data_IF_620440685014
#
_entry.id   IF_620440685014
#
_cell.length_a   1.000
_cell.length_b   1.000
_cell.length_c   1.000
_cell.angle_alpha   90.00
_cell.angle_beta   90.00
_cell.angle_gamma   90.00
#
_symmetry.space_group_name_H-M   'P 1'
#
loop_
_entity.id
_entity.type
_entity.pdbx_description
1 polymer ?
#
# COMPACT_ATOMS: atom_id res chain seq x y z
N UNK A 1 10.67 -3.35 1.46
CA UNK A 1 11.28 -3.12 2.44
C UNK A 1 12.26 -4.22 3.51
N UNK A 2 13.19 -4.19 3.79
CA UNK A 2 13.75 -5.59 5.02
C UNK A 2 13.00 -5.68 5.98
N UNK A 3 12.29 -6.68 6.54
CA UNK A 3 11.62 -6.62 8.07
C UNK A 3 12.55 -7.32 8.89
N UNK A 4 13.16 -6.66 10.01
CA UNK A 4 13.50 -7.39 11.14
C UNK A 4 12.76 -7.57 12.48
N UNK A 5 11.95 -7.23 12.34
CA UNK A 5 10.53 -7.81 12.85
C UNK A 5 11.31 -9.83 12.90
N UNK A 6 10.66 -10.57 13.95
CA UNK A 6 10.19 -11.86 14.21
C UNK A 6 9.31 -12.04 14.80
N UNK A 7 7.60 -12.20 13.89
CA UNK A 7 6.70 -12.36 14.66
C UNK A 7 6.93 -13.70 15.65
N UNK A 8 6.01 -14.19 16.31
CA UNK A 8 5.95 -15.74 17.48
C UNK A 8 6.72 -16.10 17.84
N UNK A 9 7.89 -14.88 18.41
CA UNK A 9 8.76 -15.27 20.07
C UNK A 9 8.59 -15.65 20.79
N UNK A 10 8.31 -16.81 21.67
CA UNK A 10 7.68 -17.04 23.29
C UNK A 10 8.12 -15.96 23.85
N UNK A 11 7.45 -15.28 24.92
CA UNK A 11 7.65 -14.42 25.39
C UNK A 11 8.22 -12.56 25.01
N UNK A 12 8.39 -13.08 23.68
CA UNK A 12 8.50 -11.19 23.61
C UNK A 12 7.23 -10.80 22.03
N UNK A 13 7.03 -11.80 21.42
CA UNK A 13 6.55 -11.24 20.31
C UNK A 13 5.30 -12.15 19.57
N UNK A 14 4.93 -12.64 20.71
CA UNK A 14 3.67 -13.72 19.94
C UNK A 14 2.31 -13.23 19.56
N UNK A 15 2.24 -11.50 20.12
CA UNK A 15 1.02 -10.86 19.43
C UNK A 15 1.61 -10.00 17.93
N UNK A 16 2.64 -10.49 17.66
CA UNK A 16 3.32 -9.35 16.70
C UNK A 16 2.62 -9.94 15.17
N UNK A 17 1.93 -9.77 14.61
CA UNK A 17 1.59 -10.15 13.11
C UNK A 17 2.15 -9.12 11.69
N UNK A 18 3.06 -9.65 10.84
CA UNK A 18 3.78 -9.17 9.79
C UNK A 18 3.59 -9.34 8.73
N UNK A 19 3.17 -8.96 7.74
CA UNK A 19 2.22 -8.82 6.48
C UNK A 19 3.68 -7.94 5.69
N UNK A 20 3.46 -8.41 4.40
CA UNK A 20 3.68 -7.87 3.30
C UNK A 20 3.13 -7.79 1.73
N UNK A 21 3.04 -7.32 1.16
CA UNK A 21 2.29 -6.92 -0.08
C UNK A 21 3.23 -6.74 -1.34
N UNK A 22 3.41 -7.21 -2.20
CA UNK A 22 4.40 -7.14 -3.17
C UNK A 22 3.34 -7.26 -4.24
N UNK A 23 3.01 -5.94 -5.04
CA UNK A 23 2.45 -5.96 -6.21
C UNK A 23 3.13 -4.72 -7.59
N UNK A 24 2.15 -4.44 -8.33
CA UNK A 24 2.58 -3.43 -9.52
C UNK A 24 3.31 -2.14 -8.20
N UNK A 25 2.76 -1.93 -7.26
CA UNK A 25 3.30 -0.44 -6.90
C UNK A 25 3.88 -0.54 -5.72
N UNK A 26 4.90 0.30 -5.33
CA UNK A 26 5.65 0.41 -3.89
C UNK A 26 4.51 0.82 -2.93
N UNK A 27 4.61 -0.36 -1.93
CA UNK A 27 4.40 0.32 -0.76
C UNK A 27 5.20 1.37 -0.23
N UNK A 28 4.84 2.95 0.21
CA UNK A 28 5.37 3.64 0.93
C UNK A 28 4.58 4.38 2.25
N UNK A 29 3.48 4.01 2.37
CA UNK A 29 2.68 4.69 3.58
C UNK A 29 3.15 4.49 4.72
N UNK A 30 3.35 5.33 5.81
CA UNK A 30 3.45 5.08 7.21
C UNK A 30 2.28 5.58 7.94
N UNK A 31 1.98 4.36 8.59
CA UNK A 31 0.74 5.27 9.00
C UNK A 31 1.08 4.53 10.65
N UNK A 32 0.66 5.04 11.34
CA UNK A 32 0.48 4.16 12.61
C UNK A 32 -0.60 4.53 13.40
N UNK A 33 -1.77 3.44 13.99
CA UNK A 33 -3.16 3.68 14.49
C UNK A 33 -2.50 2.81 15.68
N UNK A 34 -3.07 3.68 17.12
CA UNK A 34 -3.41 2.76 18.64
C UNK A 34 -4.70 3.07 18.55
N UNK A 35 -5.10 2.39 20.01
CA UNK A 35 -6.37 1.87 20.45
C UNK A 35 -7.01 0.97 20.12
N UNK A 36 -8.36 0.50 20.44
CA UNK A 36 -8.89 -0.56 20.55
C UNK A 36 -9.23 -0.52 19.29
N UNK A 37 -9.89 0.80 18.72
CA UNK A 37 -10.70 0.74 17.68
C UNK A 37 -9.88 1.89 16.37
N UNK A 38 -8.79 1.51 17.09
CA UNK A 38 -7.74 2.56 16.11
C UNK A 38 -7.82 3.89 16.31
N UNK A 39 -8.50 4.30 16.76
CA UNK A 39 -8.77 5.82 16.61
C UNK A 39 -7.76 7.01 16.88
N UNK A 40 -6.43 6.42 17.47
CA UNK A 40 -5.50 7.56 17.24
C UNK A 40 -4.77 7.00 16.11
N UNK A 41 -4.75 7.88 14.99
CA UNK A 41 -3.97 7.79 13.80
C UNK A 41 -2.68 8.55 13.57
N UNK A 42 -1.59 7.90 13.14
CA UNK A 42 -0.48 9.82 12.87
C UNK A 42 0.09 9.14 11.56
N UNK A 43 -0.08 9.92 10.82
CA UNK A 43 0.93 10.10 9.64
C UNK A 43 2.24 10.51 9.40
N UNK A 44 3.81 9.83 9.35
CA UNK A 44 4.94 10.01 9.24
C UNK A 44 5.74 10.00 7.45
N UNK A 45 6.64 10.60 7.98
CA UNK A 45 7.82 10.87 6.80
C UNK A 45 8.56 9.77 7.05
N UNK A 46 9.04 9.16 8.15
CA UNK A 46 9.90 8.13 8.50
C UNK A 46 9.94 6.74 8.55
N UNK A 47 10.94 5.85 7.54
CA UNK A 47 10.27 4.37 8.01
C UNK A 47 10.89 4.25 9.06
N UNK A 48 11.08 2.66 9.74
CA UNK A 48 11.33 2.34 11.14
C UNK A 48 12.76 1.78 10.75
N UNK A 49 13.74 2.65 10.40
CA UNK A 49 15.45 2.22 9.87
C UNK A 49 15.89 3.47 11.00
N UNK A 50 17.02 2.78 10.90
CA UNK A 50 17.86 3.34 12.35
C UNK A 50 18.46 4.95 11.37
N UNK A 51 18.71 4.75 9.83
CA UNK A 51 19.06 5.97 9.72
C UNK A 51 17.66 7.22 10.14
N UNK A 52 16.40 6.83 9.42
CA UNK A 52 15.16 7.98 9.57
C UNK A 52 15.38 7.96 11.41
N UNK A 53 15.46 7.30 12.06
CA UNK A 53 14.97 7.64 13.69
C UNK A 53 16.11 8.10 14.29
N UNK A 54 17.63 8.16 13.95
CA UNK A 54 18.50 8.92 14.58
C UNK A 54 19.41 9.68 13.31
N UNK A 55 19.42 9.77 12.49
CA UNK A 55 20.00 10.33 11.48
C UNK A 55 19.26 11.70 10.98
N UNK A 56 18.21 11.88 10.66
CA UNK A 56 17.29 12.32 10.29
C UNK A 56 16.20 12.94 10.71
N UNK A 57 15.58 14.04 10.40
CA UNK A 57 14.66 14.93 10.58
C UNK A 57 13.74 14.66 10.07
N UNK A 58 12.95 13.79 11.03
CA UNK A 58 11.22 13.09 10.32
C UNK A 58 10.16 13.84 11.47
N UNK A 59 8.90 13.99 10.96
CA UNK A 59 7.61 14.57 11.10
C UNK A 59 6.97 13.48 11.31
N UNK A 60 6.20 12.99 12.41
CA UNK A 60 4.67 12.46 12.66
C UNK A 60 3.63 13.56 13.12
N UNK A 61 2.76 13.43 12.54
CA UNK A 61 1.57 14.56 13.46
C UNK A 61 -0.03 13.34 13.39
N UNK A 62 -0.93 13.74 13.94
CA UNK A 62 -2.07 12.95 14.31
C UNK A 62 -3.16 12.90 13.13
N UNK A 63 -3.68 12.94 12.72
CA UNK A 63 -5.25 12.76 11.89
C UNK A 63 -6.30 13.29 12.35
N UNK A 64 -6.57 14.57 12.53
CA UNK A 64 -7.45 15.33 13.91
C UNK A 64 -8.72 15.02 13.10
N UNK A 65 -8.97 15.32 11.80
CA UNK A 65 -10.37 15.22 10.77
C UNK A 65 -10.83 14.00 10.47
N UNK A 66 -11.98 14.07 11.27
CA UNK A 66 -12.86 12.48 10.99
C UNK A 66 -13.02 12.32 9.65
N UNK A 67 -13.00 12.67 8.56
CA UNK A 67 -13.17 12.63 7.18
C UNK A 67 -11.82 11.85 6.62
N UNK A 68 -10.63 12.54 6.48
CA UNK A 68 -9.40 12.13 6.70
C UNK A 68 -9.18 10.95 7.31
N UNK A 69 -9.57 10.50 8.78
CA UNK A 69 -8.96 9.29 9.69
C UNK A 69 -10.16 7.85 8.81
N UNK A 70 -11.28 8.14 8.27
CA UNK A 70 -12.05 7.31 7.69
C UNK A 70 -11.42 7.28 6.37
N UNK A 71 -10.81 7.69 5.84
CA UNK A 71 -10.00 7.61 4.75
C UNK A 71 -9.06 6.51 4.83
N UNK A 72 -8.18 7.03 6.06
CA UNK A 72 -6.70 6.37 6.23
C UNK A 72 -7.58 5.01 6.62
N UNK A 73 -8.16 4.96 7.56
CA UNK A 73 -8.60 3.41 7.65
C UNK A 73 -9.31 2.91 6.85
N UNK A 74 -9.80 3.01 5.52
CA UNK A 74 -10.54 2.58 4.64
C UNK A 74 -9.30 1.79 3.94
N UNK A 75 -8.17 2.81 3.62
CA UNK A 75 -6.99 2.63 3.07
C UNK A 75 -6.31 1.17 4.08
N UNK A 76 -6.17 1.91 5.05
CA UNK A 76 -5.35 0.45 5.69
C UNK A 76 -6.19 -0.98 5.78
N UNK A 77 -7.81 -0.55 5.96
CA UNK A 77 -8.18 -2.37 5.77
C UNK A 77 -8.63 -2.64 4.86
N UNK A 78 -8.11 -1.88 3.70
CA UNK A 78 -7.93 -2.84 2.30
C UNK A 78 -6.60 -3.52 2.22
N UNK A 79 -5.09 -2.88 2.75
CA UNK A 79 -4.40 -3.30 2.73
C UNK A 79 -4.63 -4.61 3.84
N UNK A 80 -4.96 -4.46 4.74
CA UNK A 80 -4.76 -5.71 5.67
C UNK A 80 -5.99 -6.82 4.95
N UNK A 81 -7.11 -6.64 4.00
CA UNK A 81 -7.69 -7.81 3.58
C UNK A 81 -7.51 -8.33 2.59
N UNK A 82 -6.09 -7.82 1.97
CA UNK A 82 -5.50 -8.43 0.81
C UNK A 82 -4.86 -10.16 0.41
N UNK A 83 -5.72 -10.65 0.12
CA UNK A 83 -5.76 -11.93 -0.01
C UNK A 83 -5.17 -12.99 -1.32
N UNK A 84 -4.24 -11.77 -2.39
CA UNK A 84 -3.84 -12.01 -3.60
C UNK A 84 -2.29 -12.32 -3.95
N UNK A 85 -2.22 -11.00 -3.22
CA UNK A 85 -0.94 -10.43 -3.27
C UNK A 85 0.10 -10.01 -1.58
N UNK A 86 -0.73 -10.34 -0.58
CA UNK A 86 -0.43 -10.40 0.84
C UNK A 86 0.76 -11.80 0.89
N UNK A 87 1.44 -11.72 1.96
CA UNK A 87 2.27 -12.77 2.15
C UNK A 87 2.61 -12.08 4.22
N UNK A 88 2.16 -13.16 4.79
CA UNK A 88 2.57 -13.45 6.26
C UNK A 88 3.82 -13.78 6.56
N UNK A 89 4.65 -13.10 7.47
CA UNK A 89 5.93 -14.17 8.03
C UNK A 89 5.80 -14.16 9.26
N UNK A 90 6.68 -15.75 8.94
CA UNK A 90 6.42 -17.00 10.06
C UNK A 90 7.62 -16.48 10.94
N UNK A 91 7.75 -17.41 12.14
CA UNK A 91 8.40 -17.11 13.09
C UNK A 91 9.84 -17.90 12.73
N UNK A 92 9.95 -18.57 11.52
CA UNK A 92 11.46 -18.86 11.10
C UNK A 92 11.76 -18.03 10.24
N UNK A 93 11.45 -16.66 10.04
CA UNK A 93 11.68 -16.05 8.71
C UNK A 93 11.12 -16.70 7.29
N UNK A 94 10.39 -17.09 6.78
CA UNK A 94 9.60 -17.84 6.15
C UNK A 94 8.80 -16.37 5.37
N UNK A 95 8.56 -16.32 4.37
CA UNK A 95 7.12 -15.30 3.54
C UNK A 95 6.70 -16.52 3.20
N UNK A 96 5.00 -17.04 3.63
CA UNK A 96 4.02 -17.54 3.25
C UNK A 96 2.70 -16.99 2.46
N UNK A 97 2.20 -17.06 1.31
CA UNK A 97 1.19 -16.23 0.97
C UNK A 97 -0.12 -16.46 2.01
N UNK A 98 -0.84 -15.48 2.09
CA UNK A 98 -2.29 -15.78 3.10
C UNK A 98 -2.75 -16.38 2.87
N UNK A 99 -3.20 -17.61 3.52
CA UNK A 99 -4.50 -18.50 3.32
C UNK A 99 -5.91 -17.43 2.93
N UNK A 100 -6.28 -18.00 1.90
CA UNK A 100 -7.31 -17.76 1.23
C UNK A 100 -8.67 -18.87 2.09
N UNK A 101 -9.69 -18.21 2.53
CA UNK A 101 -10.45 -18.93 3.05
C UNK A 101 -11.34 -19.55 1.63
N UNK A 102 -12.30 -20.85 1.77
CA UNK A 102 -13.15 -21.16 0.27
C UNK A 102 -14.00 -20.07 -0.07
N UNK A 103 -14.66 -19.95 0.73
CA UNK A 103 -15.74 -19.15 0.50
C UNK A 103 -15.07 -17.44 0.34
N UNK A 104 -14.17 -17.18 0.95
CA UNK A 104 -13.60 -15.77 0.79
C UNK A 104 -13.47 -15.65 -0.66
N UNK A 105 -13.80 -14.67 -0.95
CA UNK A 105 -13.23 -13.92 -2.48
C UNK A 105 -12.01 -13.80 -2.91
N UNK A 106 -11.37 -13.57 -3.97
CA UNK A 106 -10.02 -12.71 -4.14
C UNK A 106 -10.04 -11.33 -4.09
N UNK A 107 -9.21 -10.58 -3.15
CA UNK A 107 -9.26 -9.21 -3.15
C UNK A 107 -7.77 -8.82 -3.37
N UNK A 108 -7.53 -8.18 -4.13
CA UNK A 108 -5.83 -7.13 -4.09
C UNK A 108 -5.98 -5.78 -4.44
N UNK A 109 -5.62 -5.31 -3.01
CA UNK A 109 -5.91 -4.18 -2.64
C UNK A 109 -5.05 -2.93 -3.57
N UNK A 110 -3.87 -2.90 -4.51
CA UNK A 110 -3.64 -2.28 -5.28
C UNK A 110 -4.40 -1.80 -6.68
N UNK A 111 -5.00 -3.18 -7.18
CA UNK A 111 -6.13 -3.15 -8.06
C UNK A 111 -7.38 -2.06 -7.34
N UNK A 112 -8.17 -2.56 -5.86
CA UNK A 112 -9.05 -1.73 -6.03
C UNK A 112 -9.12 -0.47 -5.74
N UNK A 113 -7.44 -0.19 -5.16
CA UNK A 113 -7.78 1.31 -4.70
C UNK A 113 -7.52 1.90 -6.10
N UNK A 114 -6.77 1.13 -7.13
CA UNK A 114 -6.37 2.04 -8.40
C UNK A 114 -7.57 2.43 -8.53
N UNK A 115 -8.65 1.02 -9.04
CA UNK A 115 -10.01 1.48 -9.42
C UNK A 115 -10.83 2.36 -8.91
N UNK A 116 -10.67 2.43 -7.72
CA UNK A 116 -11.45 3.71 -7.04
C UNK A 116 -10.58 5.11 -7.14
N UNK A 117 -9.45 5.10 -7.46
CA UNK A 117 -8.72 6.38 -8.09
C UNK A 117 -9.22 6.80 -9.32
N UNK A 118 -9.89 5.92 -10.12
CA UNK A 118 -10.24 6.42 -11.77
C UNK A 118 -11.22 6.43 -11.48
N UNK A 119 -12.32 5.73 -10.38
CA UNK A 119 -13.61 6.23 -10.14
C UNK A 119 -13.92 7.50 -9.78
N UNK A 120 -12.97 7.83 -9.01
CA UNK A 120 -12.90 9.55 -8.33
C UNK A 120 -12.47 10.07 -8.76
N UNK A 121 -11.63 10.19 -10.09
CA UNK A 121 -11.17 11.08 -11.38
C UNK A 121 -11.79 11.51 -12.25
N UNK A 122 -12.88 10.52 -12.41
CA UNK A 122 -14.38 10.38 -13.38
C UNK A 122 -15.22 11.28 -12.37
N UNK A 123 -15.28 11.16 -11.39
CA UNK A 123 -16.91 11.69 -10.58
C UNK A 123 -16.46 13.07 -10.55
N UNK A 124 -15.03 13.36 -9.96
CA UNK A 124 -14.43 14.71 -10.46
C UNK A 124 -14.88 15.44 -11.63
N UNK A 125 -14.18 14.97 -12.73
CA UNK A 125 -14.07 15.74 -14.11
C UNK A 125 -16.04 15.87 -14.14
N UNK A 126 -16.46 14.95 -13.57
CA UNK A 126 -18.04 15.58 -13.95
C UNK A 126 -18.41 16.40 -13.49
N UNK A 127 -18.03 16.73 -12.17
CA UNK A 127 -18.22 18.17 -11.39
C UNK A 127 -18.00 19.17 -11.90
N UNK A 128 -16.60 18.94 -11.91
CA UNK A 128 -16.21 20.30 -12.77
C UNK A 128 -16.79 20.86 -14.20
N UNK A 129 -17.11 19.72 -15.16
CA UNK A 129 -18.40 20.44 -16.09
C UNK A 129 -19.38 20.39 -15.63
N UNK A 130 -19.90 20.60 -14.59
CA UNK A 130 -21.47 20.85 -13.97
C UNK A 130 -21.31 21.96 -13.30
N UNK A 131 -20.32 22.59 -13.27
CA UNK A 131 -20.10 23.80 -12.19
C UNK A 131 -19.50 24.87 -13.30
N UNK A 132 -20.20 25.68 -13.46
CA UNK A 132 -20.27 27.30 -14.30
C UNK A 132 -19.09 28.15 -13.91
N UNK A 133 -17.93 28.01 -14.39
CA UNK A 133 -16.63 28.72 -14.08
C UNK A 133 -17.41 29.95 -13.54
N UNK A 134 -16.76 30.67 -12.30
CA UNK A 134 -16.63 31.75 -11.91
C UNK A 134 -15.73 32.69 -12.43
N UNK A 135 -15.62 33.46 -13.14
CA UNK A 135 -14.93 34.83 -13.33
C UNK A 135 -14.23 35.41 -11.81
N UNK A 136 -13.45 36.18 -12.07
CA UNK A 136 -13.11 36.92 -11.15
C UNK A 136 -13.86 37.71 -10.69
N UNK A 137 -14.63 38.25 -11.87
CA UNK A 137 -15.82 39.58 -11.52
C UNK A 137 -16.97 38.75 -11.04
N UNK A 138 -17.43 37.53 -10.78
CA UNK A 138 -18.39 37.27 -10.25
C UNK A 138 -19.39 36.90 -11.26
N UNK A 139 -19.32 37.22 -12.73
CA UNK A 139 -20.20 36.68 -13.76
C UNK A 139 -20.08 35.44 -14.31
N UNK A 140 -21.17 35.08 -14.78
CA UNK A 140 -21.41 33.75 -14.45
C UNK A 140 -21.26 33.36 -16.44
N UNK A 141 -20.06 33.05 -16.82
CA UNK A 141 -19.83 32.81 -18.83
C UNK A 141 -21.02 30.93 -18.98
N UNK A 142 -21.75 31.87 -19.66
CA UNK A 142 -22.04 31.02 -20.68
C UNK A 142 -21.20 29.79 -20.87
N UNK A 143 -21.63 28.23 -21.04
CA UNK A 143 -21.20 27.32 -21.30
C UNK A 143 -20.18 27.24 -22.75
N UNK A 144 -19.25 27.03 -23.26
CA UNK A 144 -18.53 27.29 -24.63
C UNK A 144 -18.82 25.63 -25.18
N UNK A 145 -19.38 25.87 -26.50
CA UNK A 145 -20.13 24.75 -27.63
C UNK A 145 -19.26 23.52 -27.55
N UNK A 146 -20.05 22.21 -26.98
CA UNK A 146 -18.28 21.27 -27.18
C UNK A 146 -17.87 21.36 -28.00
N UNK A 147 -16.60 21.65 -27.54
CA UNK A 147 -14.80 21.34 -28.63
C UNK A 147 -14.84 19.61 -28.34
N UNK A 148 -14.48 19.05 -29.73
CA UNK A 148 -14.88 17.81 -29.99
C UNK A 148 -14.06 16.83 -29.36
N UNK A 149 -14.36 15.85 -28.87
CA UNK A 149 -13.47 14.78 -27.41
C UNK A 149 -11.98 14.59 -28.71
N UNK A 150 -10.85 14.86 -27.52
CA UNK A 150 -9.56 14.26 -28.02
C UNK A 150 -9.43 13.00 -27.88
N UNK A 151 -9.31 12.53 -29.09
CA UNK A 151 -8.72 11.16 -29.60
C UNK A 151 -8.65 10.54 -28.58
N UNK A 152 -9.47 9.39 -28.39
CA UNK A 152 -9.27 8.31 -27.35
C UNK A 152 -7.87 7.79 -27.07
N UNK A 153 -6.99 8.03 -25.63
CA UNK A 153 -5.83 7.45 -25.97
C UNK A 153 -5.94 6.04 -25.81
N UNK A 154 -5.28 5.06 -26.47
CA UNK A 154 -5.21 3.43 -26.53
C UNK A 154 -5.10 3.30 -25.40
N UNK A 155 -5.90 2.13 -25.07
CA UNK A 155 -5.85 1.47 -23.78
C UNK A 155 -4.54 0.45 -23.55
N UNK A 156 -3.59 0.60 -22.62
CA UNK A 156 -2.88 0.22 -22.53
C UNK A 156 -2.98 -1.49 -22.70
N UNK A 157 -2.61 -2.27 -23.96
CA UNK A 157 -2.70 -4.03 -24.06
C UNK A 157 -1.97 -4.18 -22.66
N UNK A 158 -2.47 -5.05 -21.98
CA UNK A 158 -1.84 -6.09 -21.20
C UNK A 158 -1.35 -7.04 -21.66
N UNK A 159 0.12 -6.79 -21.84
CA UNK A 159 1.36 -7.58 -22.25
C UNK A 159 1.32 -8.53 -21.34
N UNK A 160 0.98 -10.10 -21.75
CA UNK A 160 1.27 -11.17 -20.75
C UNK A 160 2.17 -11.41 -20.47
N UNK A 161 3.12 -11.00 -19.59
CA UNK A 161 4.39 -11.68 -19.09
C UNK A 161 5.06 -12.79 -19.63
N UNK A 162 5.85 -13.61 -20.17
CA UNK A 162 6.25 -14.93 -20.26
C UNK A 162 6.43 -15.84 -19.00
N UNK A 163 5.94 -17.05 -19.71
CA UNK A 163 5.50 -17.89 -18.75
C UNK A 163 7.70 -18.59 -17.96
N UNK A 164 7.75 -18.08 -17.01
CA UNK A 164 9.31 -18.75 -16.33
C UNK A 164 9.52 -19.71 -17.01
N UNK A 165 10.83 -20.02 -17.84
CA UNK A 165 10.71 -21.51 -17.86
C UNK A 165 11.86 -21.72 -17.06
N UNK A 166 11.65 -23.28 -16.57
CA UNK A 166 12.25 -23.63 -15.37
C UNK A 166 13.87 -24.33 -15.92
N UNK A 167 14.54 -23.41 -15.23
CA UNK A 167 15.83 -23.40 -15.61
C UNK A 167 16.31 -23.89 -13.95
N UNK A 168 16.76 -25.30 -13.96
CA UNK A 168 17.54 -26.10 -12.84
C UNK A 168 18.61 -25.64 -12.33
N UNK A 169 18.89 -24.51 -11.15
CA UNK A 169 19.95 -24.46 -10.41
C UNK A 169 20.52 -25.06 -9.31
N UNK A 170 21.30 -25.88 -9.62
CA UNK A 170 22.14 -26.89 -8.17
C UNK A 170 22.58 -25.42 -7.03
N UNK A 171 22.04 -26.38 -5.85
CA UNK A 171 22.66 -26.05 -4.71
C UNK A 171 24.08 -25.62 -4.75
N UNK A 172 24.88 -24.50 -4.53
CA UNK A 172 26.20 -24.18 -4.04
C UNK A 172 25.90 -24.23 -2.48
N UNK A 173 26.67 -25.25 -1.83
CA UNK A 173 26.76 -24.98 -0.64
C UNK A 173 28.01 -24.39 0.09
N UNK A 174 27.43 -23.03 0.08
CA UNK A 174 28.95 -22.55 0.76
C UNK A 174 28.77 -22.09 2.13
N UNK A 175 30.02 -23.01 3.01
CA UNK A 175 30.50 -22.96 4.51
C UNK A 175 29.87 -21.44 4.97
N UNK A 176 29.44 -21.52 6.32
CA UNK A 176 29.77 -20.32 6.95
C UNK A 176 30.11 -20.55 7.99
N UNK A 177 31.52 -19.11 7.97
CA UNK A 177 32.53 -19.88 9.15
C UNK A 177 31.93 -19.48 10.81
N UNK A 178 32.08 -20.35 11.61
CA UNK A 178 32.07 -20.37 12.92
C UNK A 178 32.51 -19.16 13.07
N UNK A 179 31.52 -18.34 14.37
CA UNK A 179 31.85 -17.37 15.40
C UNK A 179 33.36 -17.28 16.38
N UNK A 180 34.03 -16.76 15.79
CA UNK A 180 35.06 -16.90 17.13
C UNK A 180 34.43 -16.62 18.74
N UNK A 181 35.09 -17.08 19.98
CA UNK A 181 34.65 -16.93 21.26
C UNK A 181 35.33 -15.55 21.91
N UNK A 182 34.34 -15.04 22.36
CA UNK A 182 34.19 -13.71 22.85
C UNK A 182 35.33 -13.88 24.76
N UNK A 183 36.00 -13.37 24.95
CA UNK A 183 36.47 -12.96 25.66
C UNK A 183 35.88 -11.96 26.69
#
# INVERSE_FOLDING_TARGET
>A
GISCLKPGVPGKTENVHVRSIVGRFLEHARVYAFGVDSDMIYLSSADMMTRNTEHRVEIAFPVLDPTCRALVHEYMGMQLRDNVKARSLTSDGTWVPVERKEDEKPFNSQEALLERAYRNAEAAAQQRVQKPERTADGAVRAKPEALAEPDAAPKPKVEQAPKPTAAASKPVAEAIPEPAPVL
#
